data_IF_026663328080
#
_entry.id   IF_026663328080
#
_cell.length_a   1.000
_cell.length_b   1.000
_cell.length_c   1.000
_cell.angle_alpha   90.00
_cell.angle_beta   90.00
_cell.angle_gamma   90.00
#
_symmetry.space_group_name_H-M   'P 1'
#
loop_
_entity.id
_entity.type
_entity.pdbx_description
1 polymer ?
#
# COMPACT_ATOMS: atom_id res chain seq x y z
N UNK A 1 -12.30 -26.81 -25.05
CA UNK A 1 -12.11 -25.48 -24.46
C UNK A 1 -11.51 -24.08 -25.31
N UNK A 2 -13.13 -23.17 -25.59
CA UNK A 2 -12.48 -22.57 -26.69
C UNK A 2 -11.86 -21.05 -25.92
N UNK A 3 -10.62 -21.35 -26.18
CA UNK A 3 -9.53 -19.65 -25.59
C UNK A 3 -10.16 -18.66 -26.66
N UNK A 4 -10.26 -17.69 -26.05
CA UNK A 4 -11.01 -16.67 -27.25
C UNK A 4 -10.46 -15.94 -28.11
N UNK A 5 -10.50 -15.80 -29.10
CA UNK A 5 -10.23 -14.76 -30.13
C UNK A 5 -10.29 -13.41 -30.09
N UNK A 6 -9.39 -13.11 -29.14
CA UNK A 6 -9.37 -11.64 -28.69
C UNK A 6 -7.84 -11.20 -28.97
N UNK A 7 -7.30 -10.66 -30.27
CA UNK A 7 -5.76 -9.96 -30.05
C UNK A 7 -5.01 -8.78 -29.63
N UNK A 8 -6.17 -8.26 -28.71
CA UNK A 8 -5.92 -7.02 -27.38
C UNK A 8 -6.64 -7.45 -26.50
N UNK A 9 -5.73 -6.69 -25.06
CA UNK A 9 -6.74 -6.83 -24.12
C UNK A 9 -6.88 -5.06 -23.85
N UNK A 10 -7.32 -4.48 -22.56
CA UNK A 10 -7.50 -3.04 -22.22
C UNK A 10 -6.96 -3.20 -20.52
N UNK A 11 -6.26 -2.20 -20.43
CA UNK A 11 -5.55 -2.59 -19.00
C UNK A 11 -6.24 -1.06 -18.64
N UNK A 12 -6.98 -0.93 -17.92
CA UNK A 12 -7.60 0.13 -17.17
C UNK A 12 -6.59 0.39 -15.52
N UNK A 13 -6.81 1.80 -15.01
CA UNK A 13 -5.96 2.05 -13.88
C UNK A 13 -4.30 2.01 -13.61
N UNK A 14 -3.81 1.73 -14.99
CA UNK A 14 -2.37 1.98 -14.63
C UNK A 14 -2.02 3.21 -15.93
N UNK A 15 -1.30 3.84 -15.65
CA UNK A 15 -0.78 5.33 -16.22
C UNK A 15 0.50 4.59 -17.45
N UNK A 16 0.52 5.33 -18.41
CA UNK A 16 1.00 4.47 -19.76
C UNK A 16 2.81 4.24 -19.61
N UNK A 17 3.39 5.60 -18.77
CA UNK A 17 4.39 5.75 -18.28
C UNK A 17 4.95 4.11 -17.29
N UNK A 18 3.95 4.19 -16.22
CA UNK A 18 4.23 2.87 -15.35
C UNK A 18 4.44 1.30 -16.04
N UNK A 19 2.97 1.33 -17.23
CA UNK A 19 2.97 0.27 -17.81
C UNK A 19 3.63 -0.11 -18.91
N UNK A 20 4.39 0.94 -19.98
CA UNK A 20 5.54 0.92 -20.10
C UNK A 20 6.86 0.03 -20.06
N UNK A 21 7.03 0.69 -18.66
CA UNK A 21 8.17 0.20 -17.80
C UNK A 21 8.32 -1.41 -16.94
N UNK A 22 6.42 -1.44 -16.66
CA UNK A 22 6.51 -3.19 -16.42
C UNK A 22 6.90 -3.80 -17.42
N UNK A 23 5.99 -3.21 -18.71
CA UNK A 23 6.34 -4.24 -19.33
C UNK A 23 7.79 -4.12 -20.28
N UNK A 24 8.39 -3.55 -19.60
CA UNK A 24 10.15 -4.14 -20.16
C UNK A 24 10.57 -4.85 -18.81
N UNK A 25 10.41 -4.41 -18.52
CA UNK A 25 11.08 -5.91 -17.10
C UNK A 25 10.42 -6.80 -17.47
N UNK A 26 9.15 -7.04 -17.87
CA UNK A 26 8.57 -8.54 -17.82
C UNK A 26 9.56 -8.89 -19.21
N UNK A 27 9.51 -8.29 -20.14
CA UNK A 27 10.24 -8.77 -21.55
C UNK A 27 12.22 -8.82 -21.24
N UNK A 28 12.59 -7.78 -20.61
CA UNK A 28 13.86 -7.85 -20.41
C UNK A 28 14.84 -8.64 -19.03
N UNK A 29 13.80 -9.19 -18.28
CA UNK A 29 13.80 -9.18 -16.99
C UNK A 29 15.02 -8.16 -16.04
N UNK A 30 15.22 -6.81 -16.79
CA UNK A 30 15.95 -6.27 -16.57
C UNK A 30 14.93 -4.49 -16.17
N UNK A 31 14.87 -4.34 -14.68
CA UNK A 31 15.04 -2.90 -14.82
C UNK A 31 16.32 -2.41 -14.12
N UNK A 32 16.35 -1.85 -15.36
CA UNK A 32 18.12 -1.04 -15.74
C UNK A 32 18.61 -0.87 -14.37
N UNK A 33 17.59 -0.32 -13.51
CA UNK A 33 18.08 -0.21 -12.43
C UNK A 33 17.40 -0.71 -11.23
N UNK A 34 17.38 -1.72 -10.57
CA UNK A 34 16.54 -2.52 -9.29
C UNK A 34 16.82 -1.06 -8.35
N UNK A 35 17.68 -0.91 -8.12
CA UNK A 35 17.75 0.61 -7.46
C UNK A 35 16.87 1.72 -7.94
N UNK A 36 16.21 1.36 -8.65
CA UNK A 36 14.95 2.66 -9.21
C UNK A 36 13.68 2.45 -8.75
N UNK A 37 13.28 0.83 -8.61
CA UNK A 37 12.34 0.42 -7.82
C UNK A 37 12.68 0.97 -6.10
N UNK A 38 13.36 0.60 -5.92
CA UNK A 38 14.03 0.87 -4.64
C UNK A 38 13.87 2.06 -4.19
N UNK A 39 14.47 3.09 -4.84
CA UNK A 39 14.01 4.41 -4.54
C UNK A 39 13.01 4.59 -5.21
N UNK A 40 12.06 4.12 -6.01
CA UNK A 40 10.08 4.66 -5.78
C UNK A 40 9.69 3.88 -4.88
N UNK A 41 10.43 2.96 -4.37
CA UNK A 41 9.46 2.74 -3.21
C UNK A 41 9.30 3.52 -2.21
N UNK A 42 10.71 3.92 -1.78
CA UNK A 42 11.22 4.95 -0.92
C UNK A 42 10.40 6.36 -1.08
N UNK A 43 10.55 7.02 -2.63
CA UNK A 43 9.80 8.03 -2.48
C UNK A 43 8.34 7.97 -2.55
N UNK A 44 7.11 7.31 -2.72
CA UNK A 44 6.52 6.88 -2.44
C UNK A 44 6.10 6.83 -0.79
N UNK A 45 6.80 5.58 -0.06
CA UNK A 45 6.56 5.79 1.02
C UNK A 45 7.05 6.67 1.99
N UNK A 46 8.05 8.20 1.58
CA UNK A 46 8.45 9.20 2.34
C UNK A 46 6.62 10.11 1.90
N UNK A 47 6.12 10.10 0.73
CA UNK A 47 5.17 10.50 0.35
C UNK A 47 3.82 10.19 0.67
N UNK A 48 3.67 9.17 0.83
CA UNK A 48 2.82 8.67 2.12
C UNK A 48 2.58 8.87 3.60
N UNK A 49 4.14 8.83 3.87
CA UNK A 49 4.07 9.85 5.44
C UNK A 49 3.73 10.70 5.59
N UNK A 50 3.61 11.47 4.84
CA UNK A 50 3.70 13.08 4.35
C UNK A 50 1.58 13.29 4.75
N UNK A 51 0.72 12.45 3.57
CA UNK A 51 -0.28 12.49 3.65
C UNK A 51 -1.04 11.47 4.62
N UNK A 52 -0.25 10.88 6.20
CA UNK A 52 -0.96 10.55 6.69
C UNK A 52 -2.17 11.32 7.64
N UNK A 53 -2.99 10.69 7.54
CA UNK A 53 -4.57 11.53 8.43
C UNK A 53 -5.36 10.25 8.87
N UNK A 54 -5.90 11.13 10.02
CA UNK A 54 -7.23 10.04 9.98
C UNK A 54 -7.39 9.72 9.23
N UNK A 55 -8.34 9.95 8.24
CA UNK A 55 -9.26 9.22 6.99
C UNK A 55 -8.29 8.00 5.81
N UNK A 56 -6.93 8.03 6.01
CA UNK A 56 -5.92 7.62 5.40
C UNK A 56 -5.19 6.71 5.63
N UNK A 57 -5.06 7.11 7.21
CA UNK A 57 -3.99 6.10 7.82
C UNK A 57 -4.18 4.70 7.82
N UNK A 58 -5.41 4.06 7.59
CA UNK A 58 -5.65 2.76 7.74
C UNK A 58 -5.63 1.83 6.19
N UNK A 59 -5.49 2.66 4.70
CA UNK A 59 -5.25 2.27 3.80
C UNK A 59 -4.13 2.54 3.66
N UNK A 60 -2.99 3.59 4.33
CA UNK A 60 -1.52 3.68 3.81
C UNK A 60 -1.01 2.22 5.22
N UNK A 61 -1.74 1.77 6.34
CA UNK A 61 -0.95 0.95 6.93
C UNK A 61 -1.57 0.06 6.31
N UNK A 62 -2.38 -0.60 5.50
CA UNK A 62 -2.67 -1.64 4.59
C UNK A 62 -1.25 -1.65 3.40
N UNK A 63 -0.80 -0.71 2.30
CA UNK A 63 0.20 -0.39 2.04
C UNK A 63 1.39 -0.79 2.51
N UNK A 64 1.47 -0.33 3.53
CA UNK A 64 2.70 -0.42 4.67
C UNK A 64 3.12 -1.99 4.34
N UNK A 65 2.09 -2.77 5.28
CA UNK A 65 1.84 -3.93 5.27
C UNK A 65 2.17 -4.57 3.88
N UNK A 66 1.50 -4.58 3.02
CA UNK A 66 1.45 -5.00 1.68
C UNK A 66 2.47 -5.30 0.72
N UNK A 67 3.22 -4.12 1.05
CA UNK A 67 4.34 -3.74 0.34
C UNK A 67 5.70 -4.07 1.15
N UNK A 68 5.33 -4.64 2.71
CA UNK A 68 7.00 -4.50 3.05
C UNK A 68 7.78 -4.04 3.85
N UNK A 69 6.56 -2.28 4.16
CA UNK A 69 7.57 -1.03 4.56
C UNK A 69 7.13 -0.75 5.58
N UNK A 70 8.40 -0.98 6.39
CA UNK A 70 8.51 -0.98 7.63
C UNK A 70 8.40 0.65 8.54
N UNK A 71 9.16 1.21 7.46
CA UNK A 71 8.54 2.49 8.10
C UNK A 71 7.90 3.05 8.11
N UNK A 72 6.87 2.55 7.20
CA UNK A 72 5.66 3.53 6.48
C UNK A 72 4.19 2.81 7.78
N UNK A 73 4.57 1.80 8.03
CA UNK A 73 4.22 0.56 9.15
C UNK A 73 4.03 1.69 10.54
N UNK A 74 5.65 1.66 10.65
CA UNK A 74 5.74 1.93 12.27
C UNK A 74 4.99 3.79 11.98
N UNK A 75 5.27 4.33 11.08
CA UNK A 75 4.70 5.97 11.06
C UNK A 75 3.26 5.46 11.37
N UNK A 76 2.53 4.70 11.22
CA UNK A 76 0.94 4.51 10.72
C UNK A 76 0.53 3.76 12.03
N UNK A 77 1.58 3.05 12.86
CA UNK A 77 1.22 2.65 14.24
C UNK A 77 1.29 3.25 15.34
N UNK A 78 2.27 4.14 14.99
CA UNK A 78 2.65 5.58 15.80
C UNK A 78 1.42 6.71 15.95
N UNK A 79 0.75 7.01 14.82
CA UNK A 79 -0.39 7.87 14.51
C UNK A 79 -1.61 7.03 15.45
N UNK A 80 -1.89 6.05 15.28
CA UNK A 80 -3.01 5.37 15.92
C UNK A 80 -2.67 5.02 17.56
N UNK A 81 -1.35 5.27 17.75
CA UNK A 81 -1.24 5.20 19.22
C UNK A 81 -1.76 6.31 19.97
N UNK A 82 -2.06 7.56 19.37
CA UNK A 82 -3.19 8.96 19.78
C UNK A 82 -4.45 8.35 19.60
N UNK A 83 -5.25 8.34 20.91
CA UNK A 83 -6.79 7.62 21.28
C UNK A 83 -7.69 8.41 20.24
N UNK A 84 -7.60 9.86 20.06
CA UNK A 84 -8.35 10.86 19.47
C UNK A 84 -8.12 10.28 17.76
N UNK A 85 -7.25 10.17 17.65
CA UNK A 85 -6.65 9.78 16.08
C UNK A 85 -7.38 8.22 15.70
N UNK A 86 -7.21 7.37 16.44
CA UNK A 86 -7.87 5.92 16.43
C UNK A 86 -9.25 6.24 16.49
N UNK A 87 -9.99 7.01 17.46
CA UNK A 87 -11.22 6.86 17.54
C UNK A 87 -11.82 7.50 15.56
N UNK A 88 -11.50 8.75 15.38
CA UNK A 88 -11.23 8.91 14.08
C UNK A 88 -11.32 8.05 12.80
N UNK A 89 -10.04 7.21 12.67
CA UNK A 89 -9.83 6.54 11.70
C UNK A 89 -10.15 5.23 11.48
N UNK A 90 -10.84 4.73 13.35
CA UNK A 90 -11.80 3.61 12.97
C UNK A 90 -13.53 3.50 12.35
N UNK A 91 -13.74 4.69 11.54
CA UNK A 91 -14.41 5.01 11.18
C UNK A 91 -14.37 4.53 9.35
N UNK A 92 -13.43 4.67 8.93
CA UNK A 92 -12.95 4.96 7.70
C UNK A 92 -13.05 3.64 6.93
N UNK A 93 -12.76 3.55 5.69
CA UNK A 93 -13.09 2.23 4.80
C UNK A 93 -12.09 1.84 4.43
N UNK A 94 -11.09 2.42 4.50
CA UNK A 94 -9.39 1.73 5.18
C UNK A 94 -9.49 0.87 5.94
N UNK A 95 -9.66 1.68 7.33
CA UNK A 95 -9.74 0.26 8.73
C UNK A 95 -10.40 -0.89 8.27
N UNK A 96 -11.69 -0.66 7.70
CA UNK A 96 -12.45 -2.11 7.47
C UNK A 96 -11.61 -2.81 6.70
N UNK A 97 -11.04 -2.09 5.47
CA UNK A 97 -10.41 -3.25 4.78
C UNK A 97 -8.99 -3.45 4.87
N UNK A 98 -8.83 -2.97 6.15
CA UNK A 98 -7.00 -3.41 7.28
C UNK A 98 -7.44 -5.13 8.05
N UNK A 99 -9.13 -4.98 8.54
CA UNK A 99 -9.48 -5.65 9.57
C UNK A 99 -10.11 -7.07 8.94
N UNK A 100 -10.20 -6.79 7.30
CA UNK A 100 -10.45 -7.84 6.46
C UNK A 100 -9.48 -8.20 5.56
N UNK A 101 -8.25 -7.34 5.70
CA UNK A 101 -7.23 -8.20 4.65
C UNK A 101 -6.53 -8.83 5.55
N UNK A 102 -6.09 -8.05 6.93
CA UNK A 102 -4.72 -8.41 7.43
C UNK A 102 -5.42 -8.56 9.06
N UNK A 103 -5.83 -9.48 9.49
CA UNK A 103 -6.46 -9.79 10.71
C UNK A 103 -5.27 -10.07 11.85
N UNK A 104 -4.19 -10.41 11.58
CA UNK A 104 -2.89 -10.25 12.53
C UNK A 104 -2.52 -9.04 13.10
N UNK A 105 -2.64 -8.01 11.96
CA UNK A 105 -2.06 -6.67 11.92
C UNK A 105 -2.80 -5.85 12.89
N UNK A 106 -4.78 -6.22 12.96
CA UNK A 106 -5.50 -5.90 13.47
C UNK A 106 -5.17 -6.22 14.88
N UNK A 107 -4.63 -7.48 15.14
CA UNK A 107 -4.61 -7.73 16.40
C UNK A 107 -3.05 -7.07 16.92
N UNK A 108 -2.18 -6.96 16.39
CA UNK A 108 -1.06 -6.27 16.85
C UNK A 108 -1.35 -4.74 17.52
N UNK A 109 -2.40 -4.14 16.23
CA UNK A 109 -2.69 -2.63 16.65
C UNK A 109 -3.61 -2.62 18.06
N UNK A 110 -4.36 -3.46 18.04
CA UNK A 110 -5.24 -3.55 19.10
C UNK A 110 -4.42 -3.59 20.72
N UNK A 111 -3.23 -4.28 20.55
CA UNK A 111 -2.34 -4.14 21.59
C UNK A 111 -1.81 -3.06 22.03
N UNK A 112 -1.26 -2.19 20.75
CA UNK A 112 -0.94 -0.97 21.03
C UNK A 112 -1.89 0.17 21.65
N UNK A 113 -2.91 -0.07 21.33
CA UNK A 113 -4.19 0.65 21.65
C UNK A 113 -4.33 1.23 22.99
N UNK A 114 -4.46 -0.08 23.50
CA UNK A 114 -5.07 -0.73 24.65
C UNK A 114 -4.09 -0.68 25.98
N UNK A 115 -2.78 0.32 25.57
CA UNK A 115 -2.45 1.07 26.74
C UNK A 115 -1.86 2.73 26.69
#
# INVERSE_FOLDING_TARGET
>A
MAEAKMPSITVQEIEPVAFRAMLRFMYTDSFHDRYALDRLKLICSLKLIENVSAGTVGSILVCGETYNCSELKAKCLGFFAVEKNFKEAVFTDGFAILLQRFPSLAAELKKRVVM
#
